data_IF_878186204411
#
_entry.id   IF_878186204411
#
_cell.length_a   1.000
_cell.length_b   1.000
_cell.length_c   1.000
_cell.angle_alpha   90.00
_cell.angle_beta   90.00
_cell.angle_gamma   90.00
#
_symmetry.space_group_name_H-M   'P 1'
#
loop_
_entity.id
_entity.type
_entity.pdbx_description
1 polymer ?
#
# COMPACT_ATOMS: atom_id res chain seq x y z
N UNK A 1 -14.45 23.02 -48.73
CA UNK A 1 -14.21 21.38 -47.97
C UNK A 1 -13.09 20.88 -49.43
N UNK A 2 -11.78 20.42 -49.98
CA UNK A 2 -11.69 19.73 -50.47
C UNK A 2 -11.67 18.04 -50.49
N UNK A 3 -11.83 16.99 -50.63
CA UNK A 3 -12.14 15.70 -50.76
C UNK A 3 -11.68 15.05 -51.36
N UNK A 4 -10.36 14.29 -51.63
CA UNK A 4 -10.26 13.44 -52.94
C UNK A 4 -10.22 12.33 -52.19
N UNK A 5 -9.79 11.12 -53.10
CA UNK A 5 -9.82 9.43 -53.13
C UNK A 5 -8.14 9.71 -52.50
N UNK A 6 -7.44 9.57 -53.47
CA UNK A 6 -6.34 10.12 -53.12
C UNK A 6 -5.71 11.28 -53.57
N UNK A 7 -4.23 11.73 -53.36
CA UNK A 7 -3.64 13.19 -53.65
C UNK A 7 -2.11 12.40 -53.53
N UNK A 8 -1.71 12.61 -55.15
CA UNK A 8 -0.62 13.35 -55.38
C UNK A 8 -0.04 14.20 -56.02
N UNK A 9 0.98 14.86 -55.44
CA UNK A 9 1.41 16.59 -55.25
C UNK A 9 2.72 16.38 -55.86
N UNK A 10 3.20 16.61 -57.13
CA UNK A 10 4.48 17.03 -57.89
C UNK A 10 4.88 18.19 -58.02
N UNK A 11 4.11 19.31 -57.41
CA UNK A 11 4.68 21.18 -57.61
C UNK A 11 3.87 21.36 -56.60
N UNK A 12 3.64 22.89 -56.58
CA UNK A 12 3.03 23.42 -55.64
C UNK A 12 1.62 23.40 -55.00
N UNK A 13 1.29 23.11 -53.92
CA UNK A 13 -0.32 23.59 -53.28
C UNK A 13 -0.30 24.73 -52.56
N UNK A 14 -0.70 25.75 -52.51
CA UNK A 14 -0.75 26.99 -51.65
C UNK A 14 -2.93 26.71 -51.55
N UNK A 15 -2.88 27.06 -50.14
CA UNK A 15 -4.07 27.14 -49.19
C UNK A 15 -4.33 28.63 -49.09
N UNK A 16 -4.95 29.45 -49.72
CA UNK A 16 -4.86 30.78 -49.75
C UNK A 16 -6.34 30.83 -48.70
N UNK A 17 -7.32 29.93 -48.45
CA UNK A 17 -8.57 30.83 -48.15
C UNK A 17 -8.85 29.89 -47.09
N UNK A 18 -7.53 29.42 -46.00
CA UNK A 18 -8.04 28.31 -44.97
C UNK A 18 -8.97 26.92 -45.04
N UNK A 19 -9.12 26.23 -46.79
CA UNK A 19 -10.21 25.46 -46.71
C UNK A 19 -9.89 24.16 -46.29
N UNK A 20 -10.32 23.61 -45.46
CA UNK A 20 -9.90 22.30 -44.78
C UNK A 20 -9.82 21.24 -46.21
N UNK A 21 -8.80 20.32 -46.10
CA UNK A 21 -8.32 19.24 -47.29
C UNK A 21 -8.28 17.99 -46.92
N UNK A 22 -9.19 16.87 -47.37
CA UNK A 22 -9.34 15.46 -47.10
C UNK A 22 -8.87 14.70 -47.32
N UNK A 23 -8.14 14.21 -47.42
CA UNK A 23 -7.76 12.91 -48.37
C UNK A 23 -8.11 11.74 -47.49
N UNK A 24 -9.05 10.48 -48.52
CA UNK A 24 -9.51 9.79 -47.64
C UNK A 24 -8.53 8.25 -48.17
N UNK A 25 -7.94 8.25 -49.17
CA UNK A 25 -6.77 7.34 -49.70
C UNK A 25 -5.15 7.86 -48.57
N UNK A 26 -4.48 7.86 -49.65
CA UNK A 26 -3.32 8.40 -49.73
C UNK A 26 -3.19 9.66 -50.29
N UNK A 27 -2.04 10.17 -49.19
CA UNK A 27 -1.35 11.53 -49.63
C UNK A 27 -0.19 11.08 -49.83
N UNK A 28 0.65 11.96 -51.07
CA UNK A 28 1.90 11.40 -51.70
C UNK A 28 2.15 13.40 -52.09
N UNK A 29 3.23 13.44 -51.42
CA UNK A 29 4.48 14.86 -51.70
C UNK A 29 5.57 13.81 -52.89
N UNK A 30 5.57 14.21 -54.29
CA UNK A 30 6.60 13.37 -54.72
C UNK A 30 6.88 14.65 -55.26
N UNK A 31 7.92 15.48 -55.07
CA UNK A 31 8.13 16.85 -55.34
C UNK A 31 7.38 18.00 -54.83
N UNK A 32 7.86 19.27 -55.06
CA UNK A 32 6.60 20.64 -55.26
C UNK A 32 7.29 21.07 -53.29
N UNK A 33 5.86 21.81 -53.39
CA UNK A 33 5.32 22.29 -51.71
C UNK A 33 4.21 22.49 -51.31
N UNK A 34 3.83 22.19 -49.60
CA UNK A 34 2.04 21.88 -49.43
C UNK A 34 2.32 23.18 -48.45
N UNK A 35 2.15 24.59 -49.23
CA UNK A 35 1.78 25.56 -48.37
C UNK A 35 0.53 26.36 -47.83
N UNK A 36 0.36 25.72 -46.35
CA UNK A 36 -1.01 25.93 -45.58
C UNK A 36 -0.79 27.60 -44.90
N UNK A 37 -1.18 28.58 -45.51
CA UNK A 37 -1.14 29.91 -44.88
C UNK A 37 -1.93 30.49 -43.80
N UNK A 38 -1.22 30.44 -42.25
CA UNK A 38 -2.08 31.54 -41.67
C UNK A 38 -2.76 31.04 -40.45
N UNK A 39 -3.62 29.85 -40.71
CA UNK A 39 -5.04 29.39 -39.83
C UNK A 39 -4.70 28.12 -39.81
N UNK A 40 -4.95 27.53 -38.71
CA UNK A 40 -4.93 25.93 -38.45
C UNK A 40 -5.97 25.23 -39.48
N UNK A 41 -5.22 24.84 -40.53
CA UNK A 41 -6.27 24.17 -41.81
C UNK A 41 -6.44 22.85 -41.19
N UNK A 42 -7.38 22.14 -41.16
CA UNK A 42 -7.68 20.61 -40.97
C UNK A 42 -7.31 19.78 -42.29
N UNK A 43 -6.24 18.96 -41.76
CA UNK A 43 -5.70 18.54 -43.27
C UNK A 43 -5.77 17.06 -42.75
N UNK A 44 -6.91 16.16 -43.26
CA UNK A 44 -7.29 15.01 -42.86
C UNK A 44 -6.62 14.01 -43.78
N UNK A 45 -6.13 12.97 -43.53
CA UNK A 45 -5.73 11.67 -44.34
C UNK A 45 -6.08 10.74 -43.65
N UNK A 46 -6.43 9.48 -44.82
CA UNK A 46 -7.33 8.13 -44.41
C UNK A 46 -6.39 6.92 -44.58
N UNK A 47 -5.60 7.12 -45.49
CA UNK A 47 -4.22 6.62 -45.31
C UNK A 47 -3.40 6.30 -45.59
N UNK A 48 -2.23 6.18 -46.13
CA UNK A 48 -0.77 6.30 -45.88
C UNK A 48 -0.19 7.80 -46.66
N UNK A 49 0.61 8.42 -45.89
CA UNK A 49 1.40 9.39 -46.13
C UNK A 49 2.87 8.71 -46.85
N UNK A 50 3.09 9.61 -47.79
CA UNK A 50 4.86 9.15 -48.48
C UNK A 50 5.03 10.89 -48.68
N UNK A 51 6.09 10.93 -48.38
CA UNK A 51 7.07 12.56 -48.46
C UNK A 51 8.09 12.76 -48.94
N UNK A 52 8.70 12.96 -50.09
CA UNK A 52 9.87 12.30 -51.42
C UNK A 52 9.82 13.53 -52.30
N UNK A 53 11.46 13.30 -52.80
CA UNK A 53 12.18 15.08 -53.42
C UNK A 53 11.64 15.88 -52.90
N UNK A 54 11.80 16.47 -51.62
CA UNK A 54 11.31 17.72 -51.36
C UNK A 54 12.65 18.27 -49.76
N UNK A 55 13.14 19.09 -49.74
CA UNK A 55 13.70 19.38 -48.54
C UNK A 55 13.07 18.82 -47.53
N UNK A 56 11.72 20.01 -47.09
CA UNK A 56 10.97 19.01 -45.97
C UNK A 56 9.80 19.42 -46.08
N UNK A 57 8.42 18.27 -45.73
CA UNK A 57 7.33 18.57 -45.64
C UNK A 57 7.15 19.39 -43.98
N UNK A 58 6.44 20.88 -44.43
CA UNK A 58 6.34 21.97 -43.25
C UNK A 58 4.85 21.65 -43.60
N UNK A 59 3.82 20.77 -42.58
CA UNK A 59 2.78 21.94 -42.30
C UNK A 59 2.76 22.60 -40.92
N UNK A 60 3.92 23.44 -40.31
CA UNK A 60 4.43 23.84 -38.92
C UNK A 60 2.78 24.63 -38.73
N UNK A 61 1.86 25.35 -39.31
CA UNK A 61 0.88 25.83 -39.11
C UNK A 61 -0.56 25.08 -39.41
N UNK A 62 -0.54 23.76 -39.76
CA UNK A 62 -1.71 22.80 -39.73
C UNK A 62 -2.41 21.70 -38.80
N UNK A 63 -3.99 21.76 -38.69
CA UNK A 63 -3.86 20.74 -37.93
C UNK A 63 -4.09 19.64 -38.83
N UNK A 64 -3.03 18.80 -38.55
CA UNK A 64 -2.95 17.33 -39.17
C UNK A 64 -3.68 15.97 -38.70
N UNK A 65 -4.64 15.51 -39.23
CA UNK A 65 -5.39 14.24 -37.85
C UNK A 65 -5.12 12.94 -39.10
N UNK A 66 -4.80 12.26 -38.66
CA UNK A 66 -5.26 10.97 -39.07
C UNK A 66 -6.21 9.84 -38.41
N UNK A 67 -6.59 9.81 -39.52
CA UNK A 67 -8.20 8.87 -39.09
C UNK A 67 -8.91 7.78 -40.21
N UNK A 68 -7.46 7.14 -40.38
CA UNK A 68 -8.03 5.80 -41.09
C UNK A 68 -8.23 4.57 -40.51
N UNK A 69 -8.63 3.91 -41.43
CA UNK A 69 -9.73 2.39 -40.22
C UNK A 69 -8.52 1.13 -40.42
N UNK A 70 -7.60 1.49 -41.19
CA UNK A 70 -6.46 0.53 -41.50
C UNK A 70 -5.20 1.17 -41.09
N UNK A 71 -4.29 0.48 -40.61
CA UNK A 71 -2.84 0.89 -40.51
C UNK A 71 -2.30 2.08 -41.65
N UNK A 72 -1.81 3.20 -40.70
CA UNK A 72 -1.19 4.30 -41.66
C UNK A 72 0.10 4.92 -41.56
N UNK A 73 0.83 4.23 -42.40
CA UNK A 73 2.17 4.36 -42.47
C UNK A 73 2.61 5.83 -43.13
N UNK A 74 3.34 6.19 -42.24
CA UNK A 74 4.52 7.80 -42.83
C UNK A 74 5.91 7.18 -42.87
N UNK A 75 5.87 7.20 -44.00
CA UNK A 75 7.01 7.14 -45.31
C UNK A 75 7.25 7.62 -45.96
N UNK A 76 8.74 7.76 -47.13
CA UNK A 76 9.14 8.53 -48.04
C UNK A 76 11.36 8.77 -47.54
N UNK A 77 11.65 9.63 -47.94
CA UNK A 77 13.45 10.17 -47.77
C UNK A 77 13.03 11.49 -47.25
N UNK A 78 12.09 12.52 -47.15
CA UNK A 78 12.02 13.66 -47.10
C UNK A 78 11.75 13.83 -45.35
N UNK A 79 12.50 14.99 -44.67
CA UNK A 79 11.77 15.36 -43.83
C UNK A 79 10.10 15.34 -43.27
N UNK A 80 9.90 15.21 -42.03
CA UNK A 80 8.32 15.82 -42.27
C UNK A 80 7.62 16.58 -40.65
N UNK A 81 7.62 17.60 -40.68
CA UNK A 81 7.10 18.50 -39.81
C UNK A 81 6.05 18.76 -39.55
N UNK A 82 5.27 18.59 -38.76
CA UNK A 82 3.66 18.90 -38.52
C UNK A 82 3.98 20.17 -37.50
N UNK A 83 2.70 21.08 -37.55
CA UNK A 83 2.25 22.15 -36.89
C UNK A 83 1.80 21.38 -35.81
N UNK A 84 0.23 20.76 -35.79
CA UNK A 84 -0.38 20.03 -34.90
C UNK A 84 -0.43 18.80 -35.54
N UNK A 85 -0.21 17.01 -35.04
CA UNK A 85 -0.52 15.95 -35.31
C UNK A 85 -1.98 15.55 -33.97
N UNK A 86 -2.99 14.69 -34.89
CA UNK A 86 -3.88 14.16 -34.21
C UNK A 86 -4.30 12.93 -34.58
N UNK A 87 -3.77 12.43 -33.57
CA UNK A 87 -4.52 10.69 -33.86
C UNK A 87 -5.86 10.41 -33.40
N UNK A 88 -6.04 9.83 -34.12
CA UNK A 88 -7.66 9.00 -34.12
C UNK A 88 -8.23 8.32 -34.57
N UNK A 89 -7.50 7.41 -34.34
CA UNK A 89 -7.28 5.56 -35.41
C UNK A 89 -8.12 5.06 -34.44
N UNK A 90 -9.65 4.43 -34.00
CA UNK A 90 -9.83 3.78 -33.09
C UNK A 90 -9.51 2.15 -33.08
N UNK A 91 -9.36 1.86 -34.47
CA UNK A 91 -9.02 0.50 -34.65
C UNK A 91 -7.92 0.18 -34.98
N UNK A 92 -6.78 0.65 -35.05
CA UNK A 92 -5.70 0.97 -35.60
C UNK A 92 -4.75 1.76 -35.48
N UNK A 93 -3.26 1.64 -35.76
CA UNK A 93 -2.27 2.36 -35.47
C UNK A 93 -1.63 3.14 -36.70
N UNK A 94 -0.92 4.50 -35.97
CA UNK A 94 0.43 4.78 -37.26
C UNK A 94 1.28 4.22 -36.90
N UNK A 95 2.49 4.12 -38.16
CA UNK A 95 3.88 2.98 -38.32
C UNK A 95 4.79 4.15 -38.80
N UNK A 96 5.69 4.29 -38.07
CA UNK A 96 6.69 5.10 -38.74
C UNK A 96 7.78 4.65 -39.40
N UNK A 97 8.09 5.12 -40.87
CA UNK A 97 9.53 4.52 -41.59
C UNK A 97 10.60 5.67 -40.82
N UNK A 98 10.28 6.60 -40.48
CA UNK A 98 11.44 7.66 -40.38
C UNK A 98 10.78 8.66 -38.73
N UNK A 99 12.08 9.56 -38.58
CA UNK A 99 11.40 10.13 -37.33
C UNK A 99 10.41 11.63 -38.12
N UNK A 100 9.89 11.47 -37.13
CA UNK A 100 8.99 13.08 -37.73
C UNK A 100 8.97 14.07 -36.57
N UNK A 101 8.82 15.20 -36.74
CA UNK A 101 9.31 16.66 -35.53
C UNK A 101 7.54 16.96 -35.55
N UNK A 102 6.77 17.22 -34.59
CA UNK A 102 5.56 17.80 -34.03
C UNK A 102 5.76 19.16 -33.63
N UNK A 103 5.27 19.97 -33.15
CA UNK A 103 5.03 21.40 -32.63
C UNK A 103 3.98 21.11 -31.62
N UNK A 104 3.11 20.54 -32.04
CA UNK A 104 1.83 19.79 -30.99
C UNK A 104 1.28 19.12 -31.32
N UNK A 105 0.76 18.13 -30.18
CA UNK A 105 0.13 16.66 -30.61
C UNK A 105 -1.16 15.90 -29.15
N UNK A 106 -2.36 15.62 -30.42
CA UNK A 106 -3.20 15.27 -29.51
C UNK A 106 -3.55 14.04 -29.60
N UNK A 107 -3.52 13.33 -28.88
CA UNK A 107 -3.83 11.81 -28.21
C UNK A 107 -5.13 11.76 -27.81
N UNK A 108 -5.83 10.95 -28.89
CA UNK A 108 -7.60 10.39 -29.29
C UNK A 108 -7.89 9.29 -29.08
N UNK A 109 -7.66 8.74 -30.09
CA UNK A 109 -7.34 7.30 -30.11
C UNK A 109 -6.37 6.95 -31.20
N UNK A 110 -6.21 5.57 -31.03
CA UNK A 110 -4.93 4.36 -31.24
C UNK A 110 -3.20 5.10 -31.15
N UNK A 111 -2.44 3.83 -31.24
CA UNK A 111 -0.56 4.25 -30.85
C UNK A 111 -0.32 4.97 -32.15
N UNK A 112 1.03 5.38 -31.73
CA UNK A 112 2.38 5.62 -33.02
C UNK A 112 3.33 4.83 -32.87
N UNK A 113 3.43 3.95 -33.63
CA UNK A 113 4.58 2.77 -33.71
C UNK A 113 5.41 3.12 -34.33
N UNK A 114 7.07 3.80 -33.55
CA UNK A 114 8.00 4.10 -33.89
C UNK A 114 9.06 3.17 -34.29
N UNK A 115 9.30 1.97 -33.76
CA UNK A 115 10.23 1.09 -34.27
C UNK A 115 11.66 1.73 -33.73
N UNK A 116 12.54 2.16 -34.82
CA UNK A 116 13.81 2.94 -34.47
C UNK A 116 13.84 4.27 -34.43
N UNK A 117 12.12 4.93 -34.80
CA UNK A 117 12.31 6.04 -35.01
C UNK A 117 11.69 6.83 -34.09
N UNK A 118 11.84 8.12 -33.99
CA UNK A 118 11.15 8.70 -33.06
C UNK A 118 10.46 9.76 -33.51
N UNK A 119 9.41 9.96 -32.21
CA UNK A 119 8.52 11.41 -32.36
C UNK A 119 9.62 12.70 -31.47
N UNK A 120 9.51 13.75 -32.28
CA UNK A 120 10.11 14.89 -31.93
C UNK A 120 8.90 16.30 -31.23
N UNK A 121 8.88 16.38 -30.01
CA UNK A 121 8.02 17.43 -29.95
C UNK A 121 8.82 18.84 -29.57
N UNK A 122 8.82 19.62 -30.43
CA UNK A 122 9.93 20.58 -30.59
C UNK A 122 9.62 21.86 -29.60
N UNK A 123 8.18 21.81 -29.00
CA UNK A 123 7.55 23.09 -28.48
C UNK A 123 7.82 22.88 -27.16
N UNK A 124 8.50 23.80 -26.42
CA UNK A 124 8.44 23.52 -24.66
C UNK A 124 7.43 23.78 -24.13
N UNK A 125 6.15 24.17 -25.04
CA UNK A 125 4.84 25.00 -23.59
C UNK A 125 4.41 23.41 -23.09
N UNK A 126 4.26 23.36 -21.47
CA UNK A 126 3.73 22.07 -20.87
C UNK A 126 2.17 21.46 -21.75
N UNK A 127 1.48 22.05 -22.47
CA UNK A 127 0.29 21.77 -23.31
C UNK A 127 0.45 21.58 -24.63
N UNK A 128 1.82 21.42 -25.20
CA UNK A 128 2.44 20.78 -26.20
C UNK A 128 1.91 19.49 -26.46
N UNK A 129 1.93 18.75 -25.49
CA UNK A 129 0.94 17.02 -25.63
C UNK A 129 -0.26 17.72 -24.99
N UNK A 130 -1.21 17.61 -25.65
CA UNK A 130 -2.85 18.30 -25.69
C UNK A 130 -3.75 17.20 -24.92
N UNK A 131 -4.91 16.51 -25.61
CA UNK A 131 -5.51 15.45 -24.43
C UNK A 131 -4.91 14.40 -24.52
N UNK A 132 -4.50 13.59 -23.59
CA UNK A 132 -4.05 12.21 -23.18
C UNK A 132 -4.83 11.60 -23.38
N UNK A 133 -5.32 9.88 -23.82
CA UNK A 133 -6.02 8.69 -23.45
C UNK A 133 -5.65 7.68 -23.33
N UNK A 134 -6.16 6.84 -22.54
CA UNK A 134 -5.36 5.19 -22.31
C UNK A 134 -5.50 4.84 -23.53
N UNK A 135 -6.38 4.86 -24.59
CA UNK A 135 -6.13 4.43 -25.89
C UNK A 135 -5.15 5.18 -27.37
N UNK A 136 -4.24 6.01 -26.74
CA UNK A 136 -3.21 6.80 -27.60
C UNK A 136 -2.69 7.35 -27.11
N UNK A 137 -0.97 6.78 -27.18
CA UNK A 137 -0.03 7.25 -27.15
C UNK A 137 1.23 6.55 -28.17
N UNK A 138 2.41 6.84 -27.55
CA UNK A 138 3.61 6.53 -28.65
C UNK A 138 4.56 5.38 -27.54
N UNK A 139 4.28 3.88 -28.98
CA UNK A 139 4.72 2.89 -28.41
C UNK A 139 6.15 2.86 -29.61
N UNK A 140 7.31 3.12 -28.34
CA UNK A 140 8.51 3.41 -28.45
C UNK A 140 9.45 5.03 -28.25
N UNK A 141 9.54 5.35 -29.42
CA UNK A 141 10.79 6.51 -28.65
C UNK A 141 10.19 7.90 -29.00
N UNK A 142 9.67 8.41 -27.86
CA UNK A 142 9.74 9.92 -27.76
C UNK A 142 10.56 10.96 -27.27
N UNK A 143 11.07 12.18 -28.03
CA UNK A 143 11.88 12.96 -27.41
C UNK A 143 10.65 14.66 -27.31
N UNK A 144 10.76 15.09 -26.04
CA UNK A 144 10.16 16.22 -24.87
C UNK A 144 10.88 17.20 -24.90
N UNK A 145 10.68 18.27 -26.31
CA UNK A 145 11.10 19.45 -25.35
C UNK A 145 10.90 20.12 -24.41
N UNK A 146 11.60 20.62 -23.27
CA UNK A 146 11.13 21.30 -22.05
C UNK A 146 11.70 22.73 -22.31
N UNK A 147 11.08 23.17 -20.88
CA UNK A 147 11.59 24.73 -20.32
C UNK A 147 12.23 24.23 -19.04
N UNK A 148 13.14 25.20 -18.10
CA UNK A 148 13.35 25.14 -16.84
C UNK A 148 12.82 24.56 -15.93
N UNK A 149 11.56 24.61 -15.94
CA UNK A 149 10.62 24.42 -15.15
C UNK A 149 9.25 23.89 -15.72
N UNK A 150 8.14 23.13 -15.03
CA UNK A 150 6.86 22.93 -15.38
C UNK A 150 6.61 21.20 -15.50
N UNK A 151 5.38 21.14 -15.88
CA UNK A 151 4.69 19.99 -15.74
C UNK A 151 4.77 18.87 -17.12
N UNK A 152 5.67 17.85 -17.00
CA UNK A 152 5.57 17.44 -18.92
C UNK A 152 5.36 16.01 -18.55
N UNK A 153 3.95 15.51 -19.10
CA UNK A 153 3.50 14.28 -19.66
C UNK A 153 4.83 13.66 -20.88
N UNK A 154 4.97 12.47 -20.65
CA UNK A 154 5.50 11.35 -21.39
C UNK A 154 4.79 9.87 -21.55
N UNK A 155 3.67 10.41 -22.87
CA UNK A 155 2.27 9.32 -22.98
C UNK A 155 3.13 8.58 -23.73
N UNK A 156 4.44 7.59 -23.60
CA UNK A 156 4.46 6.08 -24.24
C UNK A 156 3.67 4.91 -23.34
N UNK A 157 3.95 3.69 -24.13
CA UNK A 157 3.68 2.26 -23.87
C UNK A 157 4.09 1.56 -24.82
N UNK A 158 3.69 0.24 -24.15
CA UNK A 158 4.22 -1.10 -24.99
C UNK A 158 3.13 -1.20 -25.92
N UNK A 159 2.49 -2.51 -26.51
CA UNK A 159 1.93 -3.04 -27.47
C UNK A 159 0.49 -2.76 -27.10
N UNK A 160 0.40 -3.12 -25.73
CA UNK A 160 -0.54 -3.58 -25.02
C UNK A 160 -1.15 -2.29 -24.31
N UNK A 161 -0.81 -1.51 -23.42
CA UNK A 161 -0.71 -0.65 -22.44
C UNK A 161 -0.26 0.40 -22.84
N UNK A 162 -1.21 1.87 -21.99
CA UNK A 162 -0.75 3.10 -22.08
C UNK A 162 0.03 2.64 -20.58
N UNK A 163 1.37 3.56 -20.50
CA UNK A 163 2.19 4.01 -19.48
C UNK A 163 2.88 4.90 -19.30
N UNK A 164 2.17 5.69 -18.69
CA UNK A 164 2.51 7.64 -18.38
C UNK A 164 3.49 7.48 -17.32
N UNK A 165 4.57 8.46 -17.34
CA UNK A 165 5.44 9.12 -17.19
C UNK A 165 4.91 10.61 -16.56
N UNK A 166 4.85 11.42 -15.56
CA UNK A 166 4.66 12.67 -15.59
C UNK A 166 6.27 13.45 -15.05
N UNK A 167 6.62 14.31 -15.46
CA UNK A 167 7.94 14.91 -14.65
C UNK A 167 7.42 16.25 -14.49
N UNK A 168 8.04 16.45 -13.19
CA UNK A 168 7.24 17.54 -12.67
C UNK A 168 8.80 18.70 -12.24
N UNK A 169 9.47 19.78 -13.37
CA UNK A 169 10.38 20.05 -13.14
C UNK A 169 10.04 21.09 -11.87
N UNK A 170 10.65 20.93 -10.82
CA UNK A 170 11.00 22.40 -9.98
C UNK A 170 12.25 23.18 -10.17
N UNK A 171 12.91 22.60 -10.57
CA UNK A 171 14.74 23.66 -11.68
C UNK A 171 15.18 22.56 -12.22
N UNK A 172 15.81 23.24 -13.29
CA UNK A 172 16.81 22.71 -13.87
C UNK A 172 17.77 23.88 -15.01
N UNK A 173 18.87 22.85 -15.42
CA UNK A 173 20.04 23.91 -15.96
C UNK A 173 20.84 23.15 -16.96
N UNK A 174 20.87 23.36 -18.41
CA UNK A 174 21.33 23.21 -18.91
C UNK A 174 20.18 21.81 -19.40
N UNK A 175 18.71 21.84 -19.33
CA UNK A 175 17.87 20.66 -19.89
C UNK A 175 17.44 21.68 -20.69
N UNK A 176 17.07 20.68 -22.00
CA UNK A 176 16.49 21.15 -22.89
C UNK A 176 15.14 19.84 -23.64
N UNK A 177 15.64 19.14 -23.59
CA UNK A 177 14.41 18.12 -24.00
C UNK A 177 14.93 16.26 -22.88
N UNK A 178 13.80 15.88 -23.08
CA UNK A 178 14.03 14.11 -22.60
C UNK A 178 13.51 13.57 -23.64
N UNK A 179 14.47 12.17 -23.74
CA UNK A 179 13.89 11.21 -24.45
C UNK A 179 13.22 10.36 -23.06
N UNK A 180 12.37 10.06 -23.76
CA UNK A 180 11.58 8.60 -23.04
C UNK A 180 11.05 7.55 -23.67
N UNK A 181 10.90 5.91 -22.93
CA UNK A 181 10.05 5.39 -23.74
C UNK A 181 9.95 4.19 -22.74
N UNK A 182 8.88 3.55 -22.82
CA UNK A 182 8.60 2.25 -22.31
C UNK A 182 9.27 1.13 -22.52
N UNK A 183 9.99 0.48 -21.69
CA UNK A 183 10.47 -1.22 -22.07
C UNK A 183 9.38 -2.30 -21.27
N UNK A 184 9.21 -3.07 -21.84
CA UNK A 184 8.35 -4.35 -21.39
C UNK A 184 9.33 -5.23 -20.62
N UNK A 185 8.87 -5.76 -19.33
CA UNK A 185 9.65 -7.47 -18.79
C UNK A 185 7.88 -7.68 -18.22
N UNK A 186 8.53 -9.15 -18.75
CA UNK A 186 7.03 -10.04 -17.85
C UNK A 186 7.25 -10.94 -16.79
N UNK A 187 8.23 -10.79 -16.26
CA UNK A 187 9.18 -11.27 -15.00
C UNK A 187 8.91 -10.49 -13.94
N UNK A 188 8.26 -10.78 -13.14
CA UNK A 188 8.55 -10.61 -11.42
C UNK A 188 10.00 -10.22 -11.25
N UNK A 189 10.55 -9.64 -10.98
CA UNK A 189 12.10 -9.17 -10.58
C UNK A 189 12.86 -9.31 -9.03
N UNK A 190 12.69 -10.18 -8.37
CA UNK A 190 13.08 -9.87 -7.00
C UNK A 190 14.03 -8.39 -6.64
N UNK A 191 13.31 -8.72 -5.60
CA UNK A 191 15.23 -6.80 -5.15
C UNK A 191 15.15 -6.85 -3.56
N UNK A 192 14.78 -7.71 -3.08
CA UNK A 192 14.78 -8.08 -1.39
C UNK A 192 16.25 -8.14 -0.98
N UNK A 193 17.09 -8.83 -1.62
CA UNK A 193 18.45 -8.53 -0.89
C UNK A 193 18.95 -7.39 -0.99
N UNK A 194 18.43 -6.15 -1.68
CA UNK A 194 18.77 -4.68 -2.08
C UNK A 194 18.61 -4.38 -0.82
N UNK A 195 17.65 -4.71 0.35
CA UNK A 195 17.34 -3.82 1.56
C UNK A 195 16.96 -2.75 1.47
N UNK A 196 16.36 -2.44 0.53
CA UNK A 196 15.52 -1.05 0.29
C UNK A 196 14.61 -0.84 1.19
N UNK A 197 14.29 0.10 1.98
CA UNK A 197 12.89 0.22 2.57
C UNK A 197 12.36 1.79 2.25
N UNK A 198 11.05 1.53 2.43
CA UNK A 198 10.10 3.09 2.14
C UNK A 198 9.26 2.34 3.37
N UNK A 199 8.88 3.78 4.03
CA UNK A 199 7.93 3.57 5.62
C UNK A 199 8.30 2.29 6.51
N UNK A 200 9.66 2.00 6.87
CA UNK A 200 10.13 1.29 7.84
C UNK A 200 9.81 -0.51 6.97
N UNK A 201 9.17 -0.60 5.69
CA UNK A 201 8.88 -1.64 5.07
C UNK A 201 9.87 -2.12 4.13
N UNK A 202 10.42 -3.34 4.07
CA UNK A 202 10.90 -3.78 2.96
C UNK A 202 10.51 -3.98 1.19
N UNK A 203 11.17 -3.23 0.63
CA UNK A 203 10.64 -3.39 -0.84
C UNK A 203 10.88 -5.14 -1.43
N UNK A 204 10.11 -5.83 -1.76
CA UNK A 204 10.44 -7.41 -2.41
C UNK A 204 10.45 -7.32 -3.84
N UNK A 205 9.71 -6.71 -4.48
CA UNK A 205 9.75 -6.95 -5.88
C UNK A 205 9.43 -5.62 -6.64
N UNK A 206 9.96 -5.68 -8.28
CA UNK A 206 9.08 -4.49 -9.48
C UNK A 206 8.42 -5.36 -9.61
N UNK A 207 6.95 -4.50 -10.14
CA UNK A 207 5.98 -4.80 -10.99
C UNK A 207 6.82 -5.81 -12.42
N UNK A 208 5.79 -6.20 -13.55
CA UNK A 208 6.38 -7.17 -13.54
C UNK A 208 5.45 -6.61 -15.07
N UNK A 209 4.99 -5.37 -15.20
CA UNK A 209 5.31 -4.73 -16.78
C UNK A 209 5.97 -4.21 -17.32
N UNK A 210 6.64 -3.71 -16.75
CA UNK A 210 8.36 -2.90 -17.30
C UNK A 210 8.67 -1.79 -16.66
N UNK A 211 9.48 -1.00 -16.81
CA UNK A 211 10.13 0.21 -16.61
C UNK A 211 10.01 1.20 -18.06
N UNK A 212 10.29 2.82 -17.32
CA UNK A 212 10.55 3.76 -18.18
C UNK A 212 12.28 3.95 -18.64
N UNK A 213 12.29 4.16 -19.45
CA UNK A 213 13.92 4.77 -19.88
C UNK A 213 13.55 6.22 -20.30
N UNK A 214 14.08 6.88 -19.16
CA UNK A 214 13.52 8.58 -19.16
C UNK A 214 15.55 9.34 -19.12
N UNK A 215 15.53 9.88 -20.17
CA UNK A 215 17.05 10.68 -20.29
C UNK A 215 17.35 11.83 -20.97
N UNK A 216 17.95 12.72 -19.99
CA UNK A 216 17.88 14.08 -20.37
C UNK A 216 18.97 14.14 -21.67
N UNK A 217 18.87 15.73 -22.23
CA UNK A 217 20.13 16.25 -23.34
C UNK A 217 21.99 15.70 -22.23
N UNK A 218 22.13 15.94 -23.34
CA UNK A 218 24.01 16.13 -23.13
C UNK A 218 23.83 17.55 -22.55
N UNK A 219 25.02 17.83 -21.08
CA UNK A 219 24.76 19.03 -20.92
C UNK A 219 23.89 19.72 -19.79
N UNK A 220 22.55 18.44 -19.26
CA UNK A 220 22.67 19.02 -17.91
C UNK A 220 23.55 18.88 -17.03
N UNK A 221 23.51 19.89 -16.15
CA UNK A 221 24.35 20.35 -15.19
C UNK A 221 24.27 20.40 -13.35
N UNK A 222 22.32 20.43 -13.00
CA UNK A 222 21.58 20.26 -11.93
C UNK A 222 20.37 20.08 -12.86
N UNK A 223 19.76 19.59 -11.72
CA UNK A 223 18.21 19.53 -12.08
C UNK A 223 17.85 19.25 -10.20
N UNK A 224 16.23 19.71 -10.10
CA UNK A 224 15.28 19.16 -9.31
C UNK A 224 13.99 18.88 -9.69
N UNK A 225 13.55 17.31 -9.44
CA UNK A 225 12.15 17.41 -10.47
C UNK A 225 11.40 16.23 -9.42
N UNK A 226 9.95 16.26 -9.85
CA UNK A 226 9.10 14.91 -8.92
C UNK A 226 8.59 14.44 -10.30
N UNK A 227 8.44 12.96 -10.04
CA UNK A 227 8.25 12.04 -10.84
C UNK A 227 6.92 11.47 -10.48
N UNK A 228 5.72 11.17 -11.32
CA UNK A 228 4.72 10.30 -11.28
C UNK A 228 4.42 9.30 -12.54
N UNK A 229 4.29 8.00 -12.09
CA UNK A 229 4.43 6.90 -12.71
C UNK A 229 2.54 6.12 -12.48
N UNK A 230 2.37 5.83 -13.83
CA UNK A 230 1.24 5.28 -14.19
C UNK A 230 1.42 3.94 -14.53
N UNK A 231 1.13 2.26 -13.95
CA UNK A 231 1.80 1.47 -14.31
C UNK A 231 0.08 0.46 -14.61
N UNK A 232 0.53 0.07 -16.27
CA UNK A 232 -0.82 -0.12 -16.34
C UNK A 232 -0.63 -2.35 -16.50
N UNK A 233 -0.96 -3.55 -16.35
CA UNK A 233 -0.87 -4.71 -16.86
C UNK A 233 0.03 -5.13 -16.24
N UNK A 234 0.61 -4.56 -15.05
CA UNK A 234 1.18 -5.73 -13.99
C UNK A 234 0.00 -6.47 -13.59
N UNK A 235 0.37 -7.76 -13.79
CA UNK A 235 -0.07 -8.94 -13.42
C UNK A 235 0.37 -9.45 -11.30
N UNK A 236 1.13 -8.54 -11.15
CA UNK A 236 1.71 -8.72 -9.70
C UNK A 236 1.86 -7.60 -8.60
N UNK A 237 0.42 -6.73 -9.61
CA UNK A 237 0.26 -5.25 -8.18
C UNK A 237 -0.21 -5.76 -7.26
N UNK A 238 0.08 -4.87 -6.18
CA UNK A 238 -0.03 -4.80 -4.70
C UNK A 238 -1.58 -4.89 -4.54
N UNK A 239 -2.33 -5.31 -3.19
CA UNK A 239 -3.78 -4.95 -3.47
C UNK A 239 -3.87 -3.83 -2.88
N UNK A 240 -2.82 -2.69 -2.23
CA UNK A 240 -2.87 -1.27 -1.44
C UNK A 240 -1.77 -0.50 -2.11
N UNK A 241 -2.37 0.98 -2.45
CA UNK A 241 -1.79 1.93 -3.17
C UNK A 241 -0.24 1.96 -2.79
N UNK A 242 -0.39 2.28 -0.73
CA UNK A 242 0.92 2.33 0.00
C UNK A 242 2.18 1.77 -0.16
N UNK A 243 1.63 0.82 -1.11
CA UNK A 243 2.83 -1.00 -1.05
C UNK A 243 3.61 -0.53 -2.05
N UNK A 244 3.36 0.69 -3.09
CA UNK A 244 4.10 1.31 -4.59
C UNK A 244 4.82 2.53 -4.22
N UNK A 245 6.17 2.41 -5.21
CA UNK A 245 6.81 3.47 -4.55
C UNK A 245 7.63 3.37 -6.24
N UNK A 246 7.95 4.70 -6.55
CA UNK A 246 8.87 4.75 -7.85
C UNK A 246 10.18 3.93 -7.30
N UNK A 247 11.23 3.45 -8.34
CA UNK A 247 12.13 2.89 -7.84
C UNK A 247 12.98 3.51 -9.28
N UNK A 248 14.42 3.45 -9.26
CA UNK A 248 15.47 3.39 -10.04
C UNK A 248 16.55 3.04 -10.55
N UNK A 249 17.20 2.29 -11.44
CA UNK A 249 18.90 2.65 -11.97
C UNK A 249 19.24 3.10 -12.61
N UNK A 250 20.98 3.24 -13.00
CA UNK A 250 20.75 4.03 -14.02
C UNK A 250 21.28 3.31 -15.17
N UNK A 251 21.41 1.96 -15.34
CA UNK A 251 21.01 1.08 -16.57
C UNK A 251 20.86 -0.17 -16.09
N UNK A 252 20.75 -0.88 -16.84
CA UNK A 252 20.78 -2.51 -17.17
C UNK A 252 21.79 -3.28 -16.36
N UNK A 253 22.91 -2.58 -15.76
CA UNK A 253 24.25 -3.36 -15.86
C UNK A 253 24.15 -2.83 -13.71
N UNK A 254 23.51 -1.67 -13.58
CA UNK A 254 23.20 -1.26 -12.29
C UNK A 254 22.01 -2.00 -11.37
N UNK A 255 22.27 -2.03 -10.03
CA UNK A 255 20.97 -2.44 -9.07
C UNK A 255 20.33 -1.15 -9.06
N UNK A 256 19.46 -1.66 -8.67
CA UNK A 256 17.58 -0.63 -8.44
C UNK A 256 18.05 -0.10 -6.89
N UNK A 257 17.28 1.45 -6.92
CA UNK A 257 17.98 1.85 -5.68
C UNK A 257 16.66 3.16 -5.24
N UNK A 258 16.36 3.62 -4.34
CA UNK A 258 15.54 5.15 -4.18
C UNK A 258 16.43 6.35 -4.40
N UNK A 259 15.77 7.25 -4.80
CA UNK A 259 16.10 8.66 -4.54
C UNK A 259 15.33 9.44 -4.69
N UNK A 260 15.06 10.26 -3.82
CA UNK A 260 13.62 11.44 -3.57
C UNK A 260 13.39 10.91 -2.34
N UNK A 261 12.26 11.93 -2.23
CA UNK A 261 11.19 11.36 -1.42
C UNK A 261 9.91 10.54 -1.76
N UNK A 262 9.11 9.96 -0.44
CA UNK A 262 8.02 8.72 -0.87
C UNK A 262 6.99 9.42 0.08
N UNK A 263 5.80 9.47 -0.25
CA UNK A 263 4.38 9.60 0.89
C UNK A 263 3.58 8.43 0.50
N UNK A 264 2.51 7.90 1.45
CA UNK A 264 1.56 6.65 1.08
C UNK A 264 0.76 7.43 0.67
N UNK A 265 0.38 8.95 0.65
CA UNK A 265 -0.58 9.72 0.12
C UNK A 265 -0.85 9.86 -0.98
N UNK A 266 0.28 10.04 -1.63
CA UNK A 266 0.41 10.18 -3.03
C UNK A 266 0.40 9.32 -4.18
N UNK A 267 0.23 7.61 -3.63
CA UNK A 267 -0.14 6.32 -4.06
C UNK A 267 -1.07 6.12 -4.43
N UNK A 268 -1.53 5.78 -5.51
CA UNK A 268 -3.07 5.24 -5.65
C UNK A 268 -3.04 3.73 -6.46
N UNK A 269 -4.57 3.49 -6.56
CA UNK A 269 -4.72 2.46 -7.65
C UNK A 269 -5.98 2.92 -8.33
N UNK A 270 -6.05 2.85 -9.48
CA UNK A 270 -7.69 3.22 -10.02
C UNK A 270 -7.40 2.47 -11.16
N UNK A 271 -8.64 1.81 -11.49
CA UNK A 271 -9.00 1.61 -13.27
C UNK A 271 -7.93 0.55 -13.89
N UNK A 272 -7.29 0.11 -12.71
CA UNK A 272 -6.46 -1.47 -13.36
C UNK A 272 -4.98 -0.65 -13.39
N UNK A 273 -5.58 0.85 -12.75
CA UNK A 273 -3.39 1.53 -12.76
C UNK A 273 -3.04 1.88 -11.86
N UNK A 274 -1.90 1.13 -11.44
CA UNK A 274 -0.74 1.64 -10.01
C UNK A 274 0.09 2.66 -10.56
N UNK A 275 -0.39 4.12 -9.62
CA UNK A 275 0.03 5.39 -9.85
C UNK A 275 0.81 4.85 -8.30
N UNK A 276 1.88 5.40 -9.19
CA UNK A 276 3.53 6.14 -8.13
C UNK A 276 4.03 7.40 -7.83
N UNK A 277 4.46 7.90 -7.06
CA UNK A 277 5.04 9.50 -6.94
C UNK A 277 6.12 9.56 -6.21
N UNK A 278 7.33 10.02 -6.54
CA UNK A 278 8.88 10.70 -5.81
C UNK A 278 8.78 11.67 -5.88
N UNK A 279 9.39 12.49 -5.49
CA UNK A 279 9.84 14.17 -5.11
C UNK A 279 11.38 14.36 -5.18
N UNK A 280 11.67 15.44 -5.42
CA UNK A 280 12.87 15.64 -5.15
C UNK A 280 14.41 14.79 -5.81
N UNK A 281 14.13 14.60 -7.09
CA UNK A 281 15.21 13.82 -7.80
C UNK A 281 15.89 14.23 -8.16
N UNK A 282 17.17 14.37 -8.64
CA UNK A 282 18.11 14.85 -9.17
C UNK A 282 19.44 14.54 -9.74
N UNK A 283 18.47 13.53 -10.80
CA UNK A 283 18.91 12.56 -11.83
C UNK A 283 17.99 11.69 -12.56
N UNK A 284 18.15 11.51 -14.00
CA UNK A 284 17.19 10.78 -14.83
C UNK A 284 18.18 9.56 -15.41
N UNK A 285 17.22 8.82 -15.21
CA UNK A 285 17.34 7.17 -15.77
C UNK A 285 16.87 6.40 -15.82
N UNK A 286 16.63 4.96 -15.52
CA UNK A 286 15.62 3.87 -15.85
C UNK A 286 14.33 4.08 -14.74
N UNK A 287 13.04 3.84 -14.66
CA UNK A 287 12.30 4.06 -13.25
C UNK A 287 11.40 2.59 -13.71
N UNK A 288 10.90 2.46 -12.50
CA UNK A 288 9.65 1.43 -12.70
C UNK A 288 9.02 1.50 -10.99
N UNK A 289 8.18 0.75 -10.91
CA UNK A 289 7.46 0.87 -9.53
C UNK A 289 7.75 -0.29 -9.11
N UNK A 290 7.94 -0.15 -7.28
CA UNK A 290 8.66 -1.30 -6.32
C UNK A 290 7.40 -1.40 -5.90
N UNK A 291 7.55 -3.00 -5.29
CA UNK A 291 6.49 -2.84 -3.92
C UNK A 291 6.95 -3.85 -2.62
N UNK A 292 6.37 -3.55 -2.13
CA UNK A 292 6.33 -4.63 -1.17
C UNK A 292 5.06 -5.32 -0.56
N UNK A 293 5.30 -6.18 -0.30
CA UNK A 293 3.80 -7.55 0.18
C UNK A 293 3.62 -6.31 1.46
N UNK A 294 2.24 -6.97 1.55
CA UNK A 294 1.33 -6.48 2.94
C UNK A 294 2.10 -7.33 3.95
N UNK A 295 2.93 -6.64 4.69
CA UNK A 295 3.28 -7.08 6.09
C UNK A 295 1.78 -6.98 6.81
N UNK A 296 1.34 -7.83 6.87
CA UNK A 296 0.47 -7.69 8.49
C UNK A 296 1.49 -8.51 9.17
N UNK A 297 1.79 -7.30 9.63
CA UNK A 297 2.82 -7.63 11.04
C UNK A 297 1.21 -7.21 12.20
N UNK A 298 1.39 -8.84 12.92
CA UNK A 298 0.19 -9.16 14.14
C UNK A 298 0.27 -7.98 14.95
N UNK A 299 -1.08 -7.56 15.53
CA UNK A 299 -0.96 -6.76 16.31
C UNK A 299 0.14 -7.01 17.70
N UNK A 300 0.97 -6.12 17.63
CA UNK A 300 1.87 -6.08 18.58
C UNK A 300 1.63 -6.31 20.00
N UNK A 301 0.38 -7.17 20.36
CA UNK A 301 -0.15 -7.50 21.94
C UNK A 301 1.04 -7.42 22.97
N UNK A 302 1.66 -6.68 23.46
CA UNK A 302 2.40 -6.26 24.71
C UNK A 302 2.07 -7.21 26.19
N UNK A 303 0.67 -6.32 26.56
CA UNK A 303 0.21 -6.89 27.94
C UNK A 303 -0.94 -7.33 27.23
N UNK A 304 -1.28 -8.10 28.08
CA UNK A 304 -2.63 -8.87 28.80
C UNK A 304 -2.95 -9.01 29.85
N UNK A 305 -3.53 -9.32 30.66
CA UNK A 305 -3.63 -8.93 32.28
C UNK A 305 -5.51 -9.42 32.51
N UNK A 306 -5.31 -10.18 33.64
CA UNK A 306 -6.07 -10.31 34.20
C UNK A 306 -6.15 -10.73 35.95
N UNK A 307 -7.10 -9.57 36.37
CA UNK A 307 -7.64 -9.13 37.78
C UNK A 307 -8.71 -9.86 38.27
N UNK A 308 -8.44 -10.83 39.30
CA UNK A 308 -9.81 -10.83 40.26
C UNK A 308 -10.30 -9.87 41.37
N UNK A 309 -11.02 -9.46 41.14
CA UNK A 309 -11.83 -8.09 42.37
C UNK A 309 -13.09 -9.24 43.30
N UNK A 310 -13.22 -8.44 44.03
CA UNK A 310 -14.43 -9.17 44.87
C UNK A 310 -15.40 -9.76 44.37
N UNK A 311 -16.38 -9.36 42.51
CA UNK A 311 -17.48 -9.05 42.34
C UNK A 311 -17.61 -9.24 40.90
N UNK A 312 -15.94 -9.12 40.52
CA UNK A 312 -15.69 -9.37 39.04
C UNK A 312 -14.32 -9.61 38.58
N UNK A 313 -13.92 -9.91 37.31
CA UNK A 313 -12.74 -9.82 36.78
C UNK A 313 -12.36 -8.57 35.49
N UNK A 314 -11.72 -8.01 35.90
CA UNK A 314 -11.02 -7.32 35.23
C UNK A 314 -10.14 -7.57 34.27
N UNK A 315 -9.88 -7.21 32.50
CA UNK A 315 -9.52 -7.99 31.87
C UNK A 315 -8.93 -6.30 31.01
N UNK A 316 -7.18 -5.98 31.05
CA UNK A 316 -6.82 -5.12 30.56
C UNK A 316 -6.06 -5.08 29.71
N UNK A 317 -5.75 -4.99 28.25
CA UNK A 317 -4.69 -5.11 27.14
C UNK A 317 -4.12 -4.06 26.64
N UNK A 318 -3.27 -3.69 25.80
CA UNK A 318 -2.33 -2.97 25.48
C UNK A 318 -1.89 -3.38 24.05
N UNK A 319 -1.59 -2.48 23.23
CA UNK A 319 -1.14 -2.91 21.76
C UNK A 319 -0.34 -1.65 21.33
N UNK A 320 1.12 -1.66 21.16
CA UNK A 320 2.18 -0.99 20.35
C UNK A 320 1.72 -0.64 18.92
N UNK A 321 0.83 -1.02 18.22
CA UNK A 321 0.62 -0.42 16.93
C UNK A 321 -0.87 -1.87 16.35
N UNK A 322 -1.60 -1.48 15.77
CA UNK A 322 -2.69 -2.16 15.26
C UNK A 322 -2.72 -1.92 13.57
N UNK A 323 -2.92 -2.58 13.00
CA UNK A 323 -2.88 -2.68 11.41
C UNK A 323 -3.77 -3.82 11.16
N UNK A 324 -5.10 -3.24 10.17
CA UNK A 324 -5.93 -4.31 9.55
C UNK A 324 -7.16 -4.85 10.87
N UNK A 325 -6.96 -4.46 12.02
CA UNK A 325 -7.44 -4.99 13.51
C UNK A 325 -9.23 -4.07 12.88
N UNK A 326 -9.84 -5.05 12.93
CA UNK A 326 -11.60 -4.94 13.34
C UNK A 326 -11.49 -4.55 14.51
N UNK A 327 -11.76 -6.07 15.05
CA UNK A 327 -12.14 -6.06 16.48
C UNK A 327 -11.51 -7.17 17.63
N UNK A 328 -11.32 -6.94 18.77
CA UNK A 328 -11.03 -8.19 19.41
C UNK A 328 -12.11 -9.02 19.97
N UNK A 329 -12.22 -10.65 19.95
CA UNK A 329 -13.13 -10.60 20.90
C UNK A 329 -12.47 -11.57 22.44
N UNK A 330 -13.35 -11.10 23.06
CA UNK A 330 -12.86 -11.32 25.05
C UNK A 330 -13.17 -12.95 24.57
N UNK A 331 -12.70 -13.78 25.40
CA UNK A 331 -12.83 -15.39 25.27
C UNK A 331 -12.68 -15.83 26.93
N UNK A 332 -13.96 -16.47 27.55
CA UNK A 332 -13.47 -16.85 28.89
C UNK A 332 -13.45 -18.21 28.46
N UNK A 333 -12.78 -19.41 29.68
CA UNK A 333 -12.72 -20.63 29.48
C UNK A 333 -12.50 -20.89 31.03
N UNK A 334 -13.53 -22.32 31.54
CA UNK A 334 -12.77 -22.49 32.95
C UNK A 334 -12.03 -23.91 33.02
N UNK A 335 -12.13 -24.61 32.05
CA UNK A 335 -10.73 -25.54 31.60
C UNK A 335 -9.63 -25.32 30.40
N UNK A 336 -9.80 -24.47 30.09
CA UNK A 336 -9.03 -23.66 29.23
C UNK A 336 -9.02 -24.36 27.22
N UNK A 337 -9.92 -25.08 27.43
CA UNK A 337 -9.92 -25.65 26.50
C UNK A 337 -11.53 -25.22 25.26
N UNK A 338 -12.25 -25.05 26.16
CA UNK A 338 -13.67 -24.92 25.80
C UNK A 338 -14.04 -23.69 26.42
N UNK A 339 -13.89 -22.39 25.00
CA UNK A 339 -14.06 -21.04 25.20
C UNK A 339 -15.73 -20.64 24.66
N UNK A 340 -16.01 -19.57 25.69
CA UNK A 340 -17.26 -18.52 25.29
C UNK A 340 -16.21 -17.43 25.10
N UNK A 341 -17.17 -17.04 24.03
CA UNK A 341 -16.96 -15.35 23.71
C UNK A 341 -18.11 -15.02 24.59
N UNK A 342 -17.29 -13.78 25.07
CA UNK A 342 -18.08 -12.53 25.74
C UNK A 342 -18.19 -11.25 25.45
N UNK A 343 -17.93 -10.85 25.01
CA UNK A 343 -17.55 -9.39 24.08
C UNK A 343 -16.77 -9.31 23.15
N UNK A 344 -17.62 -8.67 22.01
CA UNK A 344 -16.65 -7.92 20.70
C UNK A 344 -16.30 -6.74 21.33
N UNK A 345 -14.71 -6.34 21.14
CA UNK A 345 -14.38 -4.69 21.43
C UNK A 345 -13.94 -4.36 20.42
N UNK A 346 -14.45 -3.20 20.08
CA UNK A 346 -13.64 -2.24 18.95
C UNK A 346 -12.14 -2.01 18.51
N UNK A 347 -11.23 -2.65 17.64
CA UNK A 347 -10.38 -1.87 17.47
C UNK A 347 -10.29 -0.71 16.74
N UNK A 348 -8.92 -0.01 17.09
CA UNK A 348 -8.14 1.29 16.26
C UNK A 348 -8.61 1.07 14.89
N UNK A 349 -7.86 -0.05 14.02
CA UNK A 349 -8.77 0.22 12.59
C UNK A 349 -6.79 -0.34 12.15
N UNK A 350 -6.43 1.02 12.11
CA UNK A 350 -5.17 1.72 11.99
C UNK A 350 -4.39 2.44 13.22
N UNK A 351 -3.23 2.00 13.63
CA UNK A 351 -3.03 2.81 15.20
C UNK A 351 -0.65 2.28 14.59
N UNK A 352 -0.15 3.17 14.72
CA UNK A 352 1.07 3.36 15.05
C UNK A 352 1.65 4.05 16.64
N UNK A 353 0.40 4.00 17.30
CA UNK A 353 0.42 4.49 18.92
C UNK A 353 0.57 3.99 19.82
N UNK A 354 0.32 3.58 20.73
CA UNK A 354 -0.38 2.52 21.92
C UNK A 354 -1.80 2.57 21.96
N UNK A 355 -2.66 1.66 22.17
CA UNK A 355 -4.00 1.27 22.63
C UNK A 355 -3.98 0.53 23.93
N UNK A 356 -4.72 1.34 24.86
CA UNK A 356 -5.26 0.85 26.21
C UNK A 356 -6.20 0.29 25.85
N UNK A 357 -7.04 -1.35 26.14
CA UNK A 357 -8.61 -1.37 25.94
C UNK A 357 -8.46 -2.14 27.38
N UNK A 358 -9.96 -2.02 28.04
CA UNK A 358 -10.01 -2.76 29.19
C UNK A 358 -11.62 -3.31 28.90
N UNK A 359 -11.91 -4.36 29.89
CA UNK A 359 -13.40 -5.05 29.59
C UNK A 359 -13.29 -6.18 31.11
N UNK A 360 -14.82 -5.90 31.49
CA UNK A 360 -15.39 -5.87 32.84
C UNK A 360 -16.46 -7.25 32.40
N UNK A 361 -15.46 -8.34 33.20
CA UNK A 361 -16.48 -9.79 33.36
C UNK A 361 -16.99 -9.64 34.61
N UNK A 362 -18.29 -9.61 34.66
CA UNK A 362 -19.23 -9.40 35.92
C UNK A 362 -19.98 -10.74 35.87
N UNK A 363 -19.60 -12.22 35.53
CA UNK A 363 -19.94 -12.77 35.90
C UNK A 363 -19.36 -13.36 37.37
N UNK A 364 -20.14 -14.07 38.21
CA UNK A 364 -19.55 -14.29 39.42
C UNK A 364 -19.28 -15.88 39.33
N UNK A 365 -18.38 -16.11 39.81
CA UNK A 365 -17.39 -17.03 39.38
C UNK A 365 -16.55 -17.66 40.07
N UNK A 366 -16.05 -18.81 40.50
CA UNK A 366 -15.63 -19.18 42.01
C UNK A 366 -14.44 -20.17 41.33
N UNK A 367 -13.11 -19.81 41.73
CA UNK A 367 -12.18 -20.56 41.29
C UNK A 367 -11.09 -20.48 40.22
N UNK A 368 -10.46 -21.09 39.62
CA UNK A 368 -10.06 -21.09 37.87
C UNK A 368 -10.37 -20.34 36.96
N UNK A 369 -10.40 -19.32 36.48
CA UNK A 369 -10.62 -19.00 35.17
C UNK A 369 -9.93 -18.50 33.88
N UNK A 370 -9.57 -18.74 32.76
CA UNK A 370 -8.57 -18.67 32.06
C UNK A 370 -9.33 -17.39 30.90
N UNK A 371 -8.66 -16.61 30.52
CA UNK A 371 -9.10 -15.65 29.37
C UNK A 371 -7.82 -15.50 28.00
N UNK A 372 -8.97 -15.33 27.04
CA UNK A 372 -7.84 -15.49 25.83
C UNK A 372 -8.44 -13.88 25.39
N UNK A 373 -7.42 -13.18 23.59
CA UNK A 373 -7.96 -12.48 23.30
C UNK A 373 -7.93 -13.14 21.64
N UNK A 374 -9.19 -13.01 20.96
CA UNK A 374 -8.64 -13.56 19.53
C UNK A 374 -9.11 -11.83 18.78
N UNK A 375 -8.43 -11.45 18.36
CA UNK A 375 -8.36 -10.37 16.92
C UNK A 375 -8.87 -10.75 15.82
N UNK A 376 -9.28 -10.06 15.21
CA UNK A 376 -9.81 -10.33 14.35
C UNK A 376 -9.39 -9.19 12.99
N UNK A 377 -9.14 -9.75 12.11
CA UNK A 377 -8.64 -8.37 11.40
C UNK A 377 -9.75 -8.27 9.95
N UNK A 378 -10.14 -7.03 9.03
CA UNK A 378 -11.16 -6.51 8.22
C UNK A 378 -10.89 -7.72 7.35
N UNK A 379 -10.25 -8.01 7.05
CA UNK A 379 -10.50 -9.66 6.08
C UNK A 379 -11.10 -10.97 6.61
N UNK A 380 -11.44 -11.38 8.22
CA UNK A 380 -11.51 -11.66 8.54
C UNK A 380 -10.78 -12.92 9.09
N UNK A 381 -8.97 -12.31 9.20
CA UNK A 381 -7.94 -13.49 10.12
C UNK A 381 -8.65 -13.14 11.65
N UNK A 382 -7.71 -14.55 11.86
CA UNK A 382 -8.28 -14.59 13.46
C UNK A 382 -6.45 -15.12 14.03
N UNK A 383 -6.45 -14.49 14.78
CA UNK A 383 -5.10 -14.31 15.47
C UNK A 383 -5.18 -14.77 17.15
N UNK A 384 -4.92 -15.35 17.99
CA UNK A 384 -5.24 -15.64 19.50
C UNK A 384 -4.23 -15.28 20.28
N UNK A 385 -4.20 -13.97 21.36
CA UNK A 385 -3.50 -14.12 21.99
C UNK A 385 -2.56 -15.56 23.71
N UNK A 386 -1.69 -15.00 23.89
CA UNK A 386 -1.84 -15.61 25.20
C UNK A 386 -2.97 -15.83 26.07
N UNK A 387 -3.06 -16.96 26.79
CA UNK A 387 -3.99 -17.44 27.79
C UNK A 387 -3.34 -16.39 29.36
N UNK A 388 -4.49 -15.96 29.84
CA UNK A 388 -4.12 -15.76 30.98
C UNK A 388 -4.97 -16.22 32.10
N UNK A 389 -4.36 -16.69 33.37
CA UNK A 389 -5.26 -17.32 34.01
C UNK A 389 -5.09 -16.21 35.78
N UNK A 390 -6.77 -16.49 36.65
CA UNK A 390 -7.11 -15.61 37.20
C UNK A 390 -7.74 -16.74 37.97
N UNK A 391 -7.31 -16.99 39.29
CA UNK A 391 -8.08 -17.59 40.17
C UNK A 391 -8.93 -16.46 41.06
N UNK A 392 -10.44 -16.53 41.08
CA UNK A 392 -11.37 -16.56 41.68
C UNK A 392 -12.05 -17.13 42.71
N UNK A 393 -11.04 -17.31 43.99
CA UNK A 393 -11.25 -17.84 45.06
C UNK A 393 -11.61 -16.70 46.02
N UNK A 394 -13.07 -16.46 45.82
CA UNK A 394 -13.44 -15.78 47.01
C UNK A 394 -12.84 -15.92 48.21
N UNK A 395 -12.13 -15.39 48.92
CA UNK A 395 -11.76 -14.88 50.24
C UNK A 395 -12.70 -14.70 50.56
N UNK A 396 -14.03 -15.90 51.26
CA UNK A 396 -14.95 -15.77 52.47
C UNK A 396 -13.38 -15.35 53.48
N UNK A 397 -13.44 -14.55 53.86
CA UNK A 397 -13.17 -14.37 55.34
C UNK A 397 -13.93 -15.20 56.09
N UNK A 398 -13.42 -16.31 56.01
CA UNK A 398 -13.42 -17.19 57.52
C UNK A 398 -13.11 -16.27 58.48
N UNK A 399 -14.11 -16.10 60.08
CA UNK A 399 -13.44 -15.63 60.74
C UNK A 399 -12.26 -16.51 61.47
N UNK A 400 -11.15 -15.87 61.48
CA UNK A 400 -10.39 -16.58 62.67
C UNK A 400 -10.94 -16.79 63.55
N UNK A 401 -10.91 -18.26 64.12
CA UNK A 401 -11.12 -18.69 65.56
C UNK A 401 -10.26 -18.25 66.56
N UNK A 402 -10.83 -17.82 67.33
CA UNK A 402 -9.49 -17.41 68.77
C UNK A 402 -9.35 -18.35 69.28
N UNK A 403 -8.65 -19.12 69.97
CA UNK A 403 -8.90 -19.47 71.59
C UNK A 403 -7.97 -18.79 72.90
N UNK A 404 -8.65 -18.83 73.64
CA UNK A 404 -8.09 -18.23 74.71
C UNK A 404 -8.68 -18.89 76.09
N UNK A 405 -7.85 -18.62 77.17
CA UNK A 405 -5.96 -17.84 77.22
C UNK A 405 -5.57 -18.85 76.78
N UNK A 406 -4.62 -18.84 76.09
CA UNK A 406 -3.49 -19.74 76.03
C UNK A 406 -1.78 -18.86 75.86
N UNK A 407 -1.20 -19.15 76.99
CA UNK A 407 -1.56 -20.89 78.02
C UNK A 407 -3.04 -20.60 78.56
N UNK A 408 -3.72 -22.49 78.86
CA UNK A 408 -4.96 -22.72 79.47
C UNK A 408 -4.48 -23.66 80.68
N UNK A 409 -5.17 -23.12 81.53
CA UNK A 409 -5.15 -24.15 82.77
C UNK A 409 -6.51 -25.20 83.02
N UNK A 410 -7.89 -24.65 83.06
CA UNK A 410 -8.69 -26.11 83.16
C UNK A 410 -9.57 -25.66 82.34
N UNK A 411 -10.40 -24.44 81.13
CA UNK A 411 -10.89 -24.27 80.64
C UNK A 411 -10.25 -23.26 79.16
N UNK A 412 -10.81 -24.10 78.18
CA UNK A 412 -10.27 -23.07 76.62
C UNK A 412 -11.37 -22.68 76.17
N UNK A 413 -11.21 -21.41 76.00
CA UNK A 413 -12.88 -20.70 75.11
C UNK A 413 -12.46 -20.47 73.94
N UNK A 414 -13.08 -20.22 72.97
CA UNK A 414 -13.34 -19.74 71.33
C UNK A 414 -14.33 -18.31 71.09
N UNK A 415 -13.56 -18.00 69.97
CA UNK A 415 -14.27 -16.77 69.86
C UNK A 415 -15.55 -17.07 69.00
N UNK A 416 -16.23 -18.11 68.70
CA UNK A 416 -17.15 -18.52 68.50
C UNK A 416 -17.44 -19.82 68.41
N UNK A 417 -18.53 -20.24 68.90
CA UNK A 417 -19.45 -21.92 69.27
C UNK A 417 -19.01 -22.57 68.04
N UNK A 418 -18.38 -23.75 67.99
CA UNK A 418 -17.81 -24.78 67.14
C UNK A 418 -17.82 -26.50 67.77
N UNK A 419 -17.94 -27.22 66.40
CA UNK A 419 -17.24 -28.74 67.34
C UNK A 419 -15.99 -28.72 66.61
N UNK A 420 -15.38 -29.43 67.69
CA UNK A 420 -13.74 -29.71 67.76
C UNK A 420 -13.16 -31.31 68.35
N UNK A 421 -11.88 -31.32 68.03
CA UNK A 421 -11.40 -32.22 68.11
C UNK A 421 -10.13 -31.55 68.97
N UNK A 422 -9.52 -32.09 70.15
CA UNK A 422 -8.07 -32.08 71.00
C UNK A 422 -7.63 -32.72 70.28
N UNK A 423 -5.72 -33.08 70.12
CA UNK A 423 -5.01 -33.72 69.32
C UNK A 423 -4.20 -33.64 70.12
N UNK A 424 -2.92 -34.87 70.47
CA UNK A 424 -2.05 -34.45 71.31
C UNK A 424 -1.07 -34.22 69.85
N UNK A 425 0.23 -34.17 70.59
CA UNK A 425 1.59 -34.11 69.10
C UNK A 425 1.88 -34.87 68.09
N UNK A 426 1.46 -36.07 68.85
CA UNK A 426 1.25 -37.61 67.80
C UNK A 426 -0.26 -37.31 66.74
N UNK A 427 -1.29 -36.56 67.14
CA UNK A 427 -2.47 -36.64 66.28
C UNK A 427 -3.38 -37.59 66.28
N UNK A 428 -2.89 -38.17 68.07
CA UNK A 428 -4.20 -38.80 68.42
C UNK A 428 -5.25 -38.05 69.01
N UNK A 429 -6.59 -38.23 68.65
CA UNK A 429 -7.64 -37.48 69.23
C UNK A 429 -7.60 -37.89 70.66
N UNK A 430 -8.28 -36.86 72.12
CA UNK A 430 -7.70 -37.24 72.99
C UNK A 430 -9.66 -36.41 73.22
N UNK A 431 -9.72 -35.52 72.78
CA UNK A 431 -11.31 -35.30 73.22
C UNK A 431 -11.94 -34.70 71.53
N UNK A 432 -13.50 -34.77 71.67
CA UNK A 432 -13.66 -34.21 71.08
C UNK A 432 -15.70 -33.61 70.95
N UNK A 433 -16.14 -32.76 70.56
CA UNK A 433 -17.33 -32.69 70.11
C UNK A 433 -17.82 -32.59 69.31
N UNK A 434 -18.64 -32.98 68.60
CA UNK A 434 -20.13 -33.27 67.67
C UNK A 434 -20.82 -32.05 67.70
N UNK A 435 -21.28 -31.55 68.83
CA UNK A 435 -21.91 -30.15 68.92
C UNK A 435 -21.71 -29.00 69.51
N UNK A 436 -21.98 -27.98 68.57
CA UNK A 436 -21.43 -26.54 69.06
C UNK A 436 -21.11 -26.40 69.91
N UNK A 437 -19.60 -25.64 71.33
CA UNK A 437 -19.85 -25.35 71.80
C UNK A 437 -18.56 -24.04 71.88
N UNK A 438 -18.06 -23.28 72.63
CA UNK A 438 -17.59 -22.41 72.97
C UNK A 438 -16.25 -22.38 74.05
N UNK A 439 -16.54 -23.57 74.18
CA UNK A 439 -15.45 -23.63 75.17
C UNK A 439 -15.24 -25.17 75.32
N UNK A 440 -14.08 -25.37 76.08
CA UNK A 440 -13.94 -27.17 76.58
C UNK A 440 -13.22 -26.84 78.03
N UNK A 441 -13.17 -27.94 78.81
CA UNK A 441 -12.71 -28.63 79.76
C UNK A 441 -11.49 -29.60 79.60
N UNK A 442 -10.42 -28.27 79.88
CA UNK A 442 -8.81 -29.26 79.38
C UNK A 442 -8.39 -29.82 80.85
N UNK A 443 -9.06 -29.88 81.83
CA UNK A 443 -8.50 -30.14 83.41
C UNK A 443 -7.84 -31.23 83.32
N UNK A 444 -8.39 -32.31 82.91
CA UNK A 444 -8.01 -33.53 82.68
C UNK A 444 -6.67 -33.59 81.94
N UNK A 445 -6.23 -33.12 81.16
CA UNK A 445 -5.12 -33.01 79.98
C UNK A 445 -3.98 -32.96 81.09
N UNK A 446 -2.61 -33.49 80.46
CA UNK A 446 -1.56 -33.37 81.56
C UNK A 446 -1.04 -31.96 80.97
N UNK A 447 -0.13 -31.01 81.63
CA UNK A 447 0.60 -30.38 81.94
C UNK A 447 1.37 -30.79 79.66
N UNK A 448 1.25 -29.40 79.17
CA UNK A 448 1.52 -30.04 77.25
C UNK A 448 1.27 -29.05 76.25
N UNK A 449 1.90 -29.38 75.28
CA UNK A 449 1.33 -28.71 73.89
C UNK A 449 0.67 -29.51 73.51
N UNK A 450 -0.70 -28.91 72.88
CA UNK A 450 -1.87 -29.80 72.18
C UNK A 450 -2.41 -28.90 70.84
N UNK A 451 -3.10 -29.46 69.84
CA UNK A 451 -3.99 -28.82 69.18
C UNK A 451 -5.59 -29.26 69.23
N UNK A 452 -5.86 -28.05 68.56
CA UNK A 452 -7.10 -28.21 68.76
C UNK A 452 -7.97 -27.63 67.22
N UNK A 453 -8.05 -29.13 66.70
CA UNK A 453 -9.00 -28.73 65.08
C UNK A 453 -10.51 -28.45 65.25
N UNK A 454 -10.60 -27.69 64.24
CA UNK A 454 -12.45 -27.29 63.85
C UNK A 454 -11.94 -27.32 62.49
N UNK A 455 -13.85 -27.64 61.98
CA UNK A 455 -14.10 -27.87 60.69
C UNK A 455 -12.91 -27.45 59.78
N UNK A 456 -12.19 -25.99 60.01
CA UNK A 456 -11.51 -25.23 58.79
C UNK A 456 -9.98 -24.58 59.23
N UNK A 457 -9.96 -25.51 60.63
CA UNK A 457 -8.54 -24.20 61.36
C UNK A 457 -8.02 -25.65 62.35
N UNK A 458 -6.74 -25.34 62.51
CA UNK A 458 -5.77 -26.45 63.54
C UNK A 458 -4.90 -25.38 64.68
N UNK A 459 -5.39 -24.90 65.44
CA UNK A 459 -4.93 -24.34 66.63
C UNK A 459 -3.49 -24.69 67.80
N UNK A 460 -2.40 -24.24 68.30
CA UNK A 460 -1.87 -25.21 68.94
C UNK A 460 -2.12 -24.13 70.41
N UNK A 461 -2.56 -24.57 71.31
CA UNK A 461 -2.38 -24.52 72.96
C UNK A 461 -1.48 -25.48 73.25
N UNK A 462 -1.19 -24.08 74.92
CA UNK A 462 -0.73 -25.16 76.03
C UNK A 462 -0.88 -25.33 77.15
N UNK A 463 -0.97 -26.25 77.76
CA UNK A 463 -1.65 -27.04 78.98
C UNK A 463 -0.56 -26.58 79.91
N UNK A 464 -0.74 -25.61 81.08
CA UNK A 464 -0.19 -25.55 82.02
C UNK A 464 -1.13 -26.41 83.42
#
# INVERSE_FOLDING_TARGET
MAVCKDLIVKGDVYNAANASLKVKGNFTLDGGSVNFNTNAINFEIGGDMSIDNVNSFKTSQANTKLNGTSIQNINGNSEVVFGTLTIDKPSAHVVLAKNIKVSNINFIKGKINTGTNRVFIDNTATNAIGSISPLSYINGNLRRAVASTGSYTLPVGNDSNFELATVELNSSSGLTHLDARFDSHVTSTDISSLNLFVDGTILQSLLDAGYWTIAPNSGLSSINYDISLDMRGATNAGAQAGQHTVIKRDNSSSNWYLQGNHTNATQSISGGSVHAVRTGLTSFSEFSIAKHNLFILPVELISFEANCNTDFVELNWITVSETNNDYFIVQRSQDATNWKNLSKIQGAGFSSSEKEYEYIDNTQVSGNMYYRLVQVDFDGTKTISNIVNVNCINKFEIPNISIYPNPANDILNFSQAQTYEILDIQGRVLMQSKTKQNSVNISELKEGMYFIKFENELLKFIKY
#
